data_IF_580760429454
#
_entry.id   IF_580760429454
#
_cell.length_a   1.000
_cell.length_b   1.000
_cell.length_c   1.000
_cell.angle_alpha   90.00
_cell.angle_beta   90.00
_cell.angle_gamma   90.00
#
_symmetry.space_group_name_H-M   'P 1'
#
loop_
_entity.id
_entity.type
_entity.pdbx_description
1 polymer ?
#
# COMPACT_ATOMS: atom_id res chain seq x y z
N UNK A 1 28.81 -19.57 13.58
CA UNK A 1 27.70 -18.24 14.25
C UNK A 1 27.87 -18.01 15.93
N UNK A 2 27.98 -17.13 16.32
CA UNK A 2 28.44 -16.49 17.74
C UNK A 2 27.08 -16.10 18.39
N UNK A 3 26.93 -16.50 19.13
CA UNK A 3 25.81 -16.59 20.05
C UNK A 3 25.46 -15.27 21.16
N UNK A 4 24.22 -14.24 21.46
CA UNK A 4 24.37 -12.85 21.65
C UNK A 4 23.16 -12.65 22.63
N UNK A 5 23.05 -12.12 23.48
CA UNK A 5 22.13 -11.80 24.12
C UNK A 5 21.67 -10.65 23.41
N UNK A 6 20.58 -10.34 22.90
CA UNK A 6 19.91 -8.96 22.07
C UNK A 6 20.67 -7.81 22.92
N UNK A 7 20.36 -7.13 24.30
CA UNK A 7 20.99 -6.49 25.01
C UNK A 7 22.32 -5.99 24.82
N UNK A 8 23.30 -6.98 24.76
CA UNK A 8 24.25 -7.47 24.25
C UNK A 8 24.74 -7.08 23.31
N UNK A 9 24.26 -6.88 22.35
CA UNK A 9 25.06 -6.13 21.20
C UNK A 9 23.84 -5.02 20.53
N UNK A 10 22.67 -4.36 21.30
CA UNK A 10 21.75 -3.75 21.05
C UNK A 10 21.57 -2.24 22.00
N UNK A 11 21.67 -1.56 22.09
CA UNK A 11 21.36 -0.76 23.39
C UNK A 11 19.25 -0.42 22.98
N UNK A 12 18.60 -0.60 23.71
CA UNK A 12 17.23 -0.20 23.63
C UNK A 12 16.49 1.04 24.16
N UNK A 13 16.42 2.12 23.31
CA UNK A 13 15.58 3.21 23.91
C UNK A 13 14.12 3.21 24.14
N UNK A 14 13.52 3.65 25.11
CA UNK A 14 11.98 4.05 24.97
C UNK A 14 11.82 5.59 24.03
N UNK A 15 10.69 5.62 23.78
CA UNK A 15 10.25 6.42 23.42
C UNK A 15 9.51 7.62 24.64
N UNK A 16 8.92 8.48 24.69
CA UNK A 16 8.02 9.12 25.71
C UNK A 16 6.61 8.79 25.45
N UNK A 17 5.89 8.99 26.71
CA UNK A 17 4.47 8.84 26.73
C UNK A 17 4.00 10.46 27.05
N UNK A 18 3.17 10.86 26.24
CA UNK A 18 2.40 12.31 26.22
C UNK A 18 1.25 12.05 26.36
N UNK A 19 1.03 13.26 27.68
CA UNK A 19 -0.31 13.25 28.03
C UNK A 19 -1.45 14.13 26.52
N UNK A 20 -2.60 14.07 26.79
CA UNK A 20 -3.90 14.61 25.77
C UNK A 20 -3.46 16.35 25.59
N UNK A 21 -3.37 17.33 26.65
CA UNK A 21 -2.51 18.50 26.34
C UNK A 21 -1.56 18.84 25.57
N UNK A 22 -0.53 17.42 25.91
CA UNK A 22 0.73 17.81 24.96
C UNK A 22 0.99 17.22 23.75
N UNK A 23 -0.22 16.80 23.10
CA UNK A 23 -0.48 16.63 21.51
C UNK A 23 -1.67 17.88 21.04
N UNK A 24 -0.22 18.44 20.45
CA UNK A 24 -1.14 19.88 19.13
C UNK A 24 -1.61 18.88 18.14
N UNK A 25 -2.21 20.73 17.62
CA UNK A 25 -2.43 20.29 16.30
C UNK A 25 -1.38 20.49 15.62
N UNK A 26 -0.48 21.52 15.44
CA UNK A 26 0.84 21.60 15.22
C UNK A 26 2.04 21.99 15.84
N UNK A 27 3.09 22.15 15.69
CA UNK A 27 4.03 22.41 16.64
C UNK A 27 5.32 22.48 15.52
N UNK A 28 6.70 21.97 16.10
CA UNK A 28 7.90 21.77 16.08
C UNK A 28 8.51 20.93 16.03
N UNK A 29 7.82 20.04 16.46
CA UNK A 29 8.46 18.34 16.49
C UNK A 29 6.90 17.51 16.11
N UNK A 30 7.02 16.61 15.10
CA UNK A 30 5.84 15.98 14.83
C UNK A 30 6.14 14.55 15.85
N UNK A 31 5.23 14.07 16.50
CA UNK A 31 5.40 12.92 17.01
C UNK A 31 4.57 11.70 16.85
N UNK A 32 5.95 10.71 16.64
CA UNK A 32 5.89 9.69 15.83
C UNK A 32 5.32 8.30 16.93
N UNK A 33 4.13 8.21 16.38
CA UNK A 33 2.97 7.29 17.01
C UNK A 33 3.26 5.83 16.02
N UNK A 34 2.98 4.64 17.10
CA UNK A 34 2.70 3.45 16.17
C UNK A 34 1.95 3.68 14.76
N UNK A 35 0.29 4.89 15.71
CA UNK A 35 -0.26 4.44 14.11
C UNK A 35 0.68 5.15 12.85
N UNK A 36 1.11 6.48 12.90
CA UNK A 36 1.94 6.89 11.93
C UNK A 36 3.37 6.12 11.29
N UNK A 37 3.68 4.89 12.45
CA UNK A 37 4.76 4.04 12.09
C UNK A 37 4.19 3.20 10.84
N UNK A 38 2.90 2.67 10.57
CA UNK A 38 2.13 1.54 9.79
C UNK A 38 1.43 2.43 8.70
N UNK A 39 0.12 3.26 9.07
CA UNK A 39 -0.43 3.18 8.13
C UNK A 39 -1.38 4.74 8.47
N UNK A 40 -1.51 5.35 9.59
CA UNK A 40 -1.68 6.83 10.20
C UNK A 40 -1.24 7.88 9.32
N UNK A 41 -2.01 8.85 8.71
CA UNK A 41 -1.37 9.87 8.00
C UNK A 41 -1.99 11.11 9.45
N UNK A 42 -2.99 10.61 10.70
CA UNK A 42 -3.08 11.86 11.27
C UNK A 42 -1.88 12.02 12.40
N UNK A 43 -1.33 13.44 12.30
CA UNK A 43 -0.04 13.33 13.38
C UNK A 43 -0.39 14.51 14.31
N UNK A 44 0.18 14.06 15.37
CA UNK A 44 0.51 14.97 16.48
C UNK A 44 1.40 15.75 16.55
N UNK A 45 1.96 17.00 17.23
CA UNK A 45 2.92 17.93 17.76
C UNK A 45 3.28 17.90 18.78
N UNK A 46 4.39 18.45 19.07
CA UNK A 46 5.07 19.81 20.68
C UNK A 46 6.16 20.27 20.06
N UNK A 47 5.99 21.02 21.04
CA UNK A 47 7.13 22.08 21.16
C UNK A 47 7.96 21.60 22.24
N UNK A 48 7.86 20.63 22.57
CA UNK A 48 8.90 20.58 23.96
C UNK A 48 10.40 19.81 23.18
N UNK A 49 11.07 20.76 24.02
CA UNK A 49 12.52 20.36 23.89
C UNK A 49 12.69 18.94 24.71
N UNK A 50 13.33 17.67 24.01
CA UNK A 50 13.28 16.56 24.90
C UNK A 50 15.51 16.05 25.11
N UNK A 51 15.86 15.59 26.17
CA UNK A 51 17.35 14.95 25.87
C UNK A 51 16.69 14.11 24.63
N UNK A 52 18.61 13.60 23.94
CA UNK A 52 18.32 13.70 22.34
C UNK A 52 18.15 12.26 22.21
N UNK A 53 18.17 11.33 23.18
CA UNK A 53 17.44 9.76 23.13
C UNK A 53 16.07 9.83 23.14
N UNK A 54 15.54 11.00 22.81
CA UNK A 54 13.85 11.15 22.76
C UNK A 54 13.76 11.51 21.14
N UNK A 55 14.64 11.29 20.56
CA UNK A 55 14.29 11.98 18.84
C UNK A 55 14.68 10.76 18.15
N UNK A 56 14.20 10.85 16.85
CA UNK A 56 14.92 9.88 16.10
C UNK A 56 14.48 10.86 14.44
N UNK A 57 15.73 10.24 13.97
CA UNK A 57 15.93 10.85 12.67
C UNK A 57 15.98 10.09 11.53
N UNK A 58 16.13 10.60 10.27
CA UNK A 58 16.73 9.45 9.26
C UNK A 58 17.60 8.33 9.40
N UNK A 59 17.53 7.10 9.30
CA UNK A 59 18.05 5.78 9.20
C UNK A 59 18.31 5.35 10.78
N UNK A 60 17.73 5.77 11.46
CA UNK A 60 17.54 5.16 12.69
C UNK A 60 16.80 4.03 12.53
N UNK A 61 16.81 3.10 13.83
CA UNK A 61 16.41 1.38 13.83
C UNK A 61 15.46 2.11 14.63
N UNK A 62 13.92 1.50 14.16
CA UNK A 62 13.08 1.48 15.28
C UNK A 62 12.43 0.76 14.99
N UNK A 63 11.52 0.08 16.46
CA UNK A 63 10.72 -1.32 16.50
C UNK A 63 9.42 -0.76 17.54
N UNK A 64 8.28 -0.77 16.98
CA UNK A 64 6.87 -0.91 17.65
C UNK A 64 7.16 -2.42 18.10
N UNK A 65 6.21 -2.47 19.09
CA UNK A 65 6.35 -2.74 20.56
C UNK A 65 4.79 -3.74 21.22
N UNK A 66 4.09 -2.45 20.63
CA UNK A 66 2.57 -2.71 20.92
C UNK A 66 1.30 -2.14 19.90
N UNK A 67 0.35 -2.71 20.13
CA UNK A 67 -0.97 -3.20 18.99
C UNK A 67 -0.39 -3.68 17.53
N UNK A 68 0.52 -2.84 16.98
CA UNK A 68 1.50 -3.57 15.68
C UNK A 68 2.81 -3.76 15.92
N UNK A 69 3.45 -4.89 16.01
CA UNK A 69 4.43 -4.97 16.10
C UNK A 69 5.58 -5.12 14.47
N UNK A 70 6.60 -4.72 14.67
CA UNK A 70 7.85 -4.85 13.57
C UNK A 70 8.53 -3.42 13.54
N UNK A 71 9.86 -3.87 12.91
CA UNK A 71 10.97 -2.65 12.72
C UNK A 71 10.73 -2.13 11.81
N UNK A 72 11.30 -0.18 11.55
CA UNK A 72 11.24 0.44 10.53
C UNK A 72 13.13 0.57 10.59
N UNK A 73 13.37 1.17 9.32
CA UNK A 73 14.53 1.90 9.29
C UNK A 73 13.64 3.46 9.10
N UNK A 74 13.78 4.19 9.82
CA UNK A 74 13.01 5.45 9.76
C UNK A 74 13.25 6.71 8.54
N UNK A 75 12.78 7.08 8.00
CA UNK A 75 12.80 8.00 6.64
C UNK A 75 11.84 9.77 6.78
N UNK A 76 11.54 9.58 8.04
CA UNK A 76 10.53 10.93 7.89
C UNK A 76 11.06 11.88 8.57
N UNK A 77 12.66 12.39 8.82
CA UNK A 77 13.29 13.28 9.44
C UNK A 77 13.28 13.11 10.66
N UNK A 78 13.71 14.25 11.48
CA UNK A 78 13.20 14.90 13.21
C UNK A 78 12.16 14.77 13.42
N UNK A 79 11.96 13.49 14.48
CA UNK A 79 11.29 13.58 15.12
C UNK A 79 11.03 13.51 16.68
N UNK A 80 10.09 13.43 17.50
CA UNK A 80 9.90 13.07 19.06
C UNK A 80 8.91 11.85 18.78
N UNK A 81 9.33 11.02 19.29
CA UNK A 81 8.61 9.20 19.57
C UNK A 81 8.15 9.09 20.88
N UNK A 82 7.03 8.22 20.51
CA UNK A 82 5.89 7.54 21.85
C UNK A 82 6.79 6.50 22.03
N UNK A 83 6.31 6.29 23.74
CA UNK A 83 7.01 5.23 24.41
C UNK A 83 6.57 3.51 23.51
N UNK A 84 5.58 3.37 23.21
CA UNK A 84 4.99 2.53 22.11
C UNK A 84 6.21 1.97 20.87
N UNK A 85 7.29 2.74 20.75
CA UNK A 85 8.27 2.33 19.98
C UNK A 85 9.65 2.74 20.50
N UNK A 86 10.42 1.61 20.55
CA UNK A 86 11.74 1.64 20.58
C UNK A 86 12.75 2.24 19.54
N UNK A 87 13.70 2.60 19.41
CA UNK A 87 14.89 3.10 19.27
C UNK A 87 16.23 2.07 19.03
N UNK A 88 16.42 1.78 18.45
CA UNK A 88 17.58 0.51 18.54
C UNK A 88 18.56 0.91 17.98
N UNK A 89 19.97 1.10 19.10
CA UNK A 89 21.21 1.23 18.84
C UNK A 89 22.05 0.11 18.80
N UNK A 90 22.51 -0.67 17.65
CA UNK A 90 23.36 -1.46 17.47
C UNK A 90 24.59 -1.15 18.02
N UNK A 91 25.48 -1.72 18.55
CA UNK A 91 27.14 -1.97 19.01
C UNK A 91 27.61 -2.20 17.56
N UNK A 92 28.39 -1.27 16.94
CA UNK A 92 28.77 -1.20 15.59
C UNK A 92 30.02 -2.19 15.04
N UNK A 93 30.45 -2.62 16.75
CA UNK A 93 31.89 -3.59 15.91
C UNK A 93 31.00 -5.34 16.22
N UNK A 94 29.86 -5.55 16.60
CA UNK A 94 29.66 -6.72 16.36
C UNK A 94 28.30 -7.18 15.68
N UNK A 95 27.34 -5.86 15.55
CA UNK A 95 26.12 -6.12 14.98
C UNK A 95 25.69 -4.82 13.50
N UNK A 96 25.84 -5.33 12.10
CA UNK A 96 25.15 -4.79 11.40
C UNK A 96 23.76 -4.28 11.42
N UNK A 97 23.63 -2.80 11.81
CA UNK A 97 22.05 -1.73 11.60
C UNK A 97 21.17 -2.62 10.81
N UNK A 98 21.30 -2.92 9.41
CA UNK A 98 20.18 -3.27 8.85
C UNK A 98 20.54 -5.31 8.65
N UNK A 99 21.21 -5.73 9.25
CA UNK A 99 21.31 -7.41 9.18
C UNK A 99 20.45 -7.37 10.76
N UNK A 100 20.22 -6.43 11.50
CA UNK A 100 19.35 -6.73 12.58
C UNK A 100 17.93 -6.29 12.40
N UNK A 101 18.02 -5.22 11.56
CA UNK A 101 16.49 -5.17 10.76
C UNK A 101 16.26 -6.25 10.41
N UNK A 102 16.60 -6.61 9.54
CA UNK A 102 16.38 -7.99 8.36
C UNK A 102 16.20 -9.06 9.33
N UNK A 103 16.56 -9.23 10.55
CA UNK A 103 16.62 -10.61 11.76
C UNK A 103 15.40 -10.07 12.57
N UNK A 104 14.94 -8.95 13.04
CA UNK A 104 13.85 -8.40 13.46
C UNK A 104 12.65 -8.67 12.16
N UNK A 105 12.46 -8.39 11.05
CA UNK A 105 11.70 -9.13 10.06
C UNK A 105 11.64 -10.27 9.89
N UNK A 106 12.23 -11.16 10.48
CA UNK A 106 12.03 -12.52 10.10
C UNK A 106 11.64 -12.93 11.19
N UNK A 107 12.06 -12.46 12.53
CA UNK A 107 11.79 -12.98 13.91
C UNK A 107 10.23 -12.61 14.43
N UNK A 108 9.80 -11.42 13.79
CA UNK A 108 8.63 -10.86 14.08
C UNK A 108 7.42 -11.69 14.87
N UNK A 109 7.36 -12.88 14.35
CA UNK A 109 6.26 -13.70 14.41
C UNK A 109 6.43 -14.64 15.78
N UNK A 110 7.80 -14.44 15.97
CA UNK A 110 8.53 -15.59 17.01
C UNK A 110 8.42 -14.87 18.52
N UNK A 111 8.69 -13.50 17.97
CA UNK A 111 8.73 -12.64 19.14
C UNK A 111 7.72 -11.99 20.13
N UNK A 112 6.84 -12.11 18.69
CA UNK A 112 5.02 -11.82 18.63
C UNK A 112 4.30 -13.49 19.80
N UNK A 113 4.81 -14.76 19.07
CA UNK A 113 4.13 -15.83 19.73
C UNK A 113 3.85 -15.94 21.05
N UNK A 114 4.91 -15.32 21.63
CA UNK A 114 4.86 -15.82 23.51
C UNK A 114 3.79 -14.99 24.00
N UNK A 115 3.10 -13.66 23.81
CA UNK A 115 2.22 -12.64 24.10
C UNK A 115 0.55 -13.13 24.14
N UNK A 116 0.31 -14.28 23.62
CA UNK A 116 -1.33 -14.77 23.95
C UNK A 116 -1.56 -14.64 25.52
N UNK A 117 -2.81 -14.03 25.37
CA UNK A 117 -3.48 -13.99 26.57
C UNK A 117 -4.48 -13.19 27.18
N UNK A 118 -4.21 -11.64 26.91
CA UNK A 118 -4.61 -10.48 26.87
C UNK A 118 -5.01 -9.79 25.49
N UNK A 119 -6.05 -8.48 25.99
CA UNK A 119 -6.69 -8.15 25.11
C UNK A 119 -5.94 -6.95 24.39
N UNK A 120 -4.65 -6.98 24.41
CA UNK A 120 -3.76 -6.47 24.03
C UNK A 120 -2.56 -6.73 23.86
N UNK A 121 -2.09 -7.74 22.63
CA UNK A 121 -0.11 -8.37 22.94
C UNK A 121 0.63 -7.15 23.61
N UNK A 122 1.70 -6.59 24.19
CA UNK A 122 2.60 -6.38 24.53
C UNK A 122 4.14 -7.51 24.78
N UNK A 123 5.21 -6.70 24.34
CA UNK A 123 6.20 -7.04 24.96
C UNK A 123 7.47 -5.98 25.38
N UNK A 124 7.84 -6.60 26.29
CA UNK A 124 8.42 -5.50 27.40
C UNK A 124 10.35 -5.38 26.93
N UNK A 125 10.65 -4.33 27.33
CA UNK A 125 11.91 -4.31 26.75
C UNK A 125 12.73 -5.29 27.47
N UNK A 126 12.71 -6.41 29.03
CA UNK A 126 13.47 -7.14 29.04
C UNK A 126 13.21 -8.22 28.18
N UNK A 127 11.91 -8.34 27.63
CA UNK A 127 11.95 -9.42 26.89
C UNK A 127 12.51 -9.37 25.67
N UNK A 128 12.47 -8.34 24.77
CA UNK A 128 13.81 -7.65 23.71
C UNK A 128 15.26 -8.00 24.23
N UNK A 129 15.65 -7.84 25.12
CA UNK A 129 17.12 -7.74 25.73
C UNK A 129 17.47 -8.92 25.82
N UNK A 130 16.39 -9.95 26.27
CA UNK A 130 16.93 -11.66 26.47
C UNK A 130 16.91 -12.39 25.44
N UNK A 131 16.29 -11.67 24.04
CA UNK A 131 16.11 -12.29 22.75
C UNK A 131 17.29 -12.88 22.44
N UNK A 132 17.65 -14.45 22.47
CA UNK A 132 18.78 -15.40 21.86
C UNK A 132 19.04 -14.57 20.49
N UNK A 133 20.02 -14.19 20.02
CA UNK A 133 20.47 -14.13 18.23
C UNK A 133 21.83 -15.05 18.00
N UNK A 134 21.69 -15.38 16.58
CA UNK A 134 22.94 -16.00 16.33
C UNK A 134 23.54 -15.22 15.14
N UNK A 135 24.56 -14.64 15.54
CA UNK A 135 25.20 -13.84 14.38
C UNK A 135 26.53 -14.44 13.64
N UNK A 136 26.35 -14.15 12.24
CA UNK A 136 27.88 -14.33 11.36
C UNK A 136 28.51 -13.32 11.58
N UNK A 137 29.67 -13.90 11.03
CA UNK A 137 30.98 -12.36 11.00
C UNK A 137 30.18 -11.13 10.84
N UNK A 138 30.81 -9.77 11.32
CA UNK A 138 30.31 -8.56 10.65
C UNK A 138 30.83 -8.64 9.20
N UNK A 139 31.63 -9.28 8.48
CA UNK A 139 31.40 -8.86 7.08
C UNK A 139 30.66 -9.92 6.13
N UNK A 140 30.42 -11.02 7.01
CA UNK A 140 28.98 -11.61 6.27
C UNK A 140 27.43 -11.19 6.36
N UNK A 141 27.37 -10.55 7.88
CA UNK A 141 25.79 -9.36 8.06
C UNK A 141 25.94 -8.18 6.83
N UNK A 142 27.02 -7.84 6.66
CA UNK A 142 27.06 -6.54 5.51
C UNK A 142 26.39 -7.05 4.43
N UNK A 143 27.14 -8.36 3.84
CA UNK A 143 26.87 -8.42 2.33
C UNK A 143 25.43 -9.36 2.76
N UNK A 144 24.59 -9.78 3.37
CA UNK A 144 23.45 -10.52 3.45
C UNK A 144 22.55 -8.89 3.51
N UNK A 145 22.40 -8.31 4.22
CA UNK A 145 22.24 -6.89 4.68
C UNK A 145 22.11 -6.08 3.31
N UNK A 146 23.30 -6.23 2.90
CA UNK A 146 23.21 -5.52 1.10
C UNK A 146 22.55 -6.00 0.07
N UNK A 147 22.17 -7.43 0.12
CA UNK A 147 21.23 -8.03 -1.03
C UNK A 147 20.34 -7.39 -0.60
N UNK A 148 19.46 -7.91 0.20
CA UNK A 148 18.33 -7.79 0.73
C UNK A 148 17.66 -6.36 0.71
N UNK A 149 18.98 -5.35 0.90
CA UNK A 149 18.79 -3.92 0.76
C UNK A 149 18.27 -3.16 -0.61
N UNK A 150 19.49 -4.15 -1.01
CA UNK A 150 19.31 -3.64 -2.79
C UNK A 150 17.88 -3.84 -3.54
N UNK A 151 17.39 -5.06 -2.96
CA UNK A 151 15.61 -5.74 -3.57
C UNK A 151 14.92 -4.53 -3.06
N UNK A 152 14.74 -4.25 -1.42
CA UNK A 152 14.09 -3.24 -1.00
C UNK A 152 14.12 -1.58 -1.62
N UNK A 153 15.55 -1.29 -1.70
CA UNK A 153 15.96 -0.19 -2.01
C UNK A 153 14.71 0.26 -3.85
N UNK A 154 14.75 -1.43 -4.43
CA UNK A 154 14.61 -1.55 -6.31
C UNK A 154 13.01 -1.09 -5.61
N UNK A 155 12.25 -2.21 -5.04
CA UNK A 155 10.53 -2.10 -4.59
C UNK A 155 10.91 -0.43 -4.12
N UNK A 156 11.15 0.33 -3.47
CA UNK A 156 11.05 1.85 -3.18
C UNK A 156 10.99 2.20 -4.28
N UNK A 157 12.22 2.12 -5.07
CA UNK A 157 12.09 3.58 -6.09
C UNK A 157 11.10 2.78 -7.32
N UNK A 158 11.18 1.40 -7.41
CA UNK A 158 9.66 1.19 -8.52
C UNK A 158 8.22 2.16 -7.63
N UNK A 159 8.08 2.17 -6.78
CA UNK A 159 6.87 2.42 -6.19
C UNK A 159 6.89 4.08 -6.73
N UNK A 160 7.60 4.78 -6.26
CA UNK A 160 7.98 6.49 -6.16
C UNK A 160 7.77 6.38 -8.16
N UNK A 161 8.36 6.19 -8.95
CA UNK A 161 7.94 6.02 -10.34
C UNK A 161 6.52 5.92 -10.43
N UNK A 162 5.83 4.90 -9.67
CA UNK A 162 4.54 4.52 -10.19
C UNK A 162 3.47 5.84 -9.91
N UNK A 163 4.42 6.36 -8.65
CA UNK A 163 3.48 7.67 -8.37
C UNK A 163 3.32 8.50 -9.17
N UNK A 164 5.04 8.75 -9.17
CA UNK A 164 5.05 9.81 -10.45
C UNK A 164 4.13 9.59 -11.78
N UNK A 165 4.59 8.52 -12.74
CA UNK A 165 3.95 8.09 -13.76
C UNK A 165 2.22 8.74 -13.79
N UNK A 166 1.76 8.15 -12.41
CA UNK A 166 0.34 8.36 -12.31
C UNK A 166 -0.22 9.59 -12.44
N UNK A 167 0.48 10.59 -11.08
CA UNK A 167 0.75 11.69 -11.23
C UNK A 167 0.40 12.76 -12.35
N UNK A 168 1.59 11.99 -13.23
CA UNK A 168 1.37 12.44 -14.75
C UNK A 168 0.47 12.92 -15.35
N UNK A 169 -0.24 11.45 -15.50
CA UNK A 169 -1.48 10.84 -16.28
C UNK A 169 -2.38 11.77 -15.60
N UNK A 170 -3.00 11.93 -14.58
CA UNK A 170 -3.78 12.59 -13.86
C UNK A 170 -3.49 13.98 -13.80
N UNK A 171 -2.38 14.59 -14.10
CA UNK A 171 -2.32 16.17 -14.49
C UNK A 171 -2.43 16.33 -16.27
N UNK A 172 -2.03 15.26 -16.64
CA UNK A 172 -2.38 15.62 -18.74
C UNK A 172 -4.14 14.60 -18.35
N UNK A 173 -4.82 14.12 -18.01
CA UNK A 173 -6.28 14.11 -17.65
C UNK A 173 -6.90 15.63 -17.32
N UNK A 174 -6.49 16.13 -16.27
CA UNK A 174 -6.86 17.67 -16.13
C UNK A 174 -6.70 18.62 -17.07
N UNK A 175 -5.46 18.94 -17.32
CA UNK A 175 -5.01 19.68 -18.60
C UNK A 175 -5.99 19.50 -19.55
N UNK A 176 -6.35 18.38 -20.57
CA UNK A 176 -7.35 18.18 -21.61
C UNK A 176 -8.64 18.26 -20.86
N UNK A 177 -9.42 17.80 -19.89
CA UNK A 177 -10.44 16.98 -19.80
C UNK A 177 -10.91 18.53 -18.57
N UNK A 178 -10.50 18.85 -18.21
CA UNK A 178 -11.18 19.54 -16.72
C UNK A 178 -10.81 21.27 -17.12
N UNK A 179 -9.50 21.57 -17.22
CA UNK A 179 -9.04 22.74 -17.25
C UNK A 179 -8.76 23.76 -18.63
N UNK A 180 -9.03 22.35 -19.80
CA UNK A 180 -9.05 22.45 -21.12
C UNK A 180 -8.16 23.46 -22.19
N UNK A 181 -6.90 23.06 -21.14
CA UNK A 181 -5.70 24.49 -21.57
C UNK A 181 -5.20 24.16 -23.52
N UNK A 182 -5.67 23.05 -23.91
CA UNK A 182 -5.33 23.11 -25.17
C UNK A 182 -6.31 23.38 -26.18
N UNK A 183 -7.80 24.04 -25.36
CA UNK A 183 -9.04 24.37 -26.26
C UNK A 183 -9.57 25.75 -25.32
N UNK A 184 -8.57 26.79 -25.40
CA UNK A 184 -8.67 28.38 -24.68
C UNK A 184 -9.67 28.25 -23.31
N UNK A 185 -9.35 27.44 -22.57
CA UNK A 185 -9.85 26.93 -21.34
C UNK A 185 -11.44 26.61 -21.52
N UNK A 186 -11.61 26.25 -22.35
CA UNK A 186 -13.19 24.99 -22.35
C UNK A 186 -13.61 24.35 -22.87
N UNK A 187 -14.86 23.66 -22.89
CA UNK A 187 -14.80 22.37 -23.70
C UNK A 187 -14.97 22.60 -25.08
N UNK A 188 -14.53 22.24 -26.38
CA UNK A 188 -15.07 22.56 -27.79
C UNK A 188 -16.34 22.25 -28.26
N UNK A 189 -16.74 23.17 -28.64
CA UNK A 189 -18.61 22.90 -29.36
C UNK A 189 -18.59 21.49 -30.10
N UNK A 190 -17.57 21.02 -30.47
CA UNK A 190 -17.69 19.68 -30.92
C UNK A 190 -17.60 18.43 -30.17
N UNK A 191 -17.59 18.43 -28.83
CA UNK A 191 -17.43 17.40 -28.10
C UNK A 191 -19.08 16.95 -27.47
N UNK A 192 -19.46 16.11 -27.46
CA UNK A 192 -20.58 15.52 -27.21
C UNK A 192 -21.17 15.78 -25.85
N UNK A 193 -21.95 16.94 -25.46
CA UNK A 193 -22.65 16.90 -24.31
C UNK A 193 -23.96 15.83 -23.91
N UNK A 194 -23.16 14.99 -22.69
CA UNK A 194 -24.24 14.26 -22.00
C UNK A 194 -24.27 13.69 -20.72
N UNK A 195 -24.55 12.24 -20.46
CA UNK A 195 -24.13 11.79 -19.01
C UNK A 195 -23.21 10.80 -19.18
N UNK A 196 -22.59 10.17 -18.20
CA UNK A 196 -21.76 9.37 -18.08
C UNK A 196 -22.34 8.10 -19.05
N UNK A 197 -23.56 7.74 -18.32
CA UNK A 197 -24.15 6.18 -19.05
C UNK A 197 -25.12 6.44 -20.15
N UNK A 198 -25.07 7.68 -21.41
CA UNK A 198 -24.50 7.68 -22.83
C UNK A 198 -23.37 7.07 -23.20
N UNK A 199 -22.25 7.07 -22.58
CA UNK A 199 -21.15 6.71 -22.95
C UNK A 199 -20.61 5.47 -23.03
N UNK A 200 -20.97 4.67 -21.63
CA UNK A 200 -20.49 3.87 -20.65
C UNK A 200 -21.53 2.66 -20.47
N UNK A 201 -21.65 1.95 -20.64
CA UNK A 201 -22.50 0.85 -20.18
C UNK A 201 -21.89 0.12 -18.51
N UNK A 202 -22.53 0.89 -17.46
CA UNK A 202 -22.09 0.81 -15.95
C UNK A 202 -23.13 -0.74 -15.73
N UNK A 203 -22.49 -1.37 -15.10
CA UNK A 203 -22.92 -2.95 -14.56
C UNK A 203 -22.48 -2.81 -13.27
N UNK A 204 -23.49 -3.94 -12.47
CA UNK A 204 -22.99 -4.13 -11.48
C UNK A 204 -22.51 -5.70 -11.08
N UNK A 205 -21.16 -5.87 -9.84
CA UNK A 205 -21.05 -7.04 -10.03
C UNK A 205 -21.91 -8.09 -9.40
N UNK A 206 -21.95 -9.56 -8.73
CA UNK A 206 -22.80 -10.33 -8.60
C UNK A 206 -22.21 -11.56 -7.15
N UNK A 207 -23.02 -11.83 -5.94
CA UNK A 207 -22.54 -12.45 -5.28
C UNK A 207 -23.18 -13.76 -4.62
N UNK A 208 -22.48 -14.92 -5.05
CA UNK A 208 -23.38 -16.34 -4.19
C UNK A 208 -23.83 -16.29 -3.54
N UNK A 209 -24.62 -17.39 -3.05
CA UNK A 209 -25.30 -16.40 -1.27
C UNK A 209 -25.82 -18.10 -1.00
N UNK A 210 -25.51 -18.32 -0.02
CA UNK A 210 -24.54 -17.60 1.06
C UNK A 210 -23.52 -17.94 0.58
N UNK A 211 -22.18 -16.90 0.70
CA UNK A 211 -20.63 -17.21 0.13
C UNK A 211 -19.86 -18.21 0.61
N UNK A 212 -20.47 -18.42 1.97
CA UNK A 212 -19.14 -19.50 2.92
C UNK A 212 -19.43 -20.45 2.02
N UNK A 213 -20.29 -21.22 1.33
CA UNK A 213 -20.70 -22.33 0.44
C UNK A 213 -20.12 -22.49 -0.90
N UNK A 214 -19.67 -20.94 -1.14
CA UNK A 214 -18.79 -21.12 -2.59
C UNK A 214 -16.99 -20.66 -2.00
N UNK A 215 -16.85 -20.35 -0.86
CA UNK A 215 -15.43 -20.27 -0.59
C UNK A 215 -14.49 -21.22 -0.91
N UNK A 216 -13.04 -21.18 -1.12
CA UNK A 216 -12.45 -22.04 -1.25
C UNK A 216 -10.80 -21.89 -1.14
N UNK A 217 -10.41 -22.60 -0.79
CA UNK A 217 -8.86 -22.41 -0.84
C UNK A 217 -7.89 -22.47 -2.33
N UNK A 218 -8.50 -22.63 -3.26
CA UNK A 218 -8.11 -22.72 -5.01
C UNK A 218 -9.38 -22.36 -5.51
N UNK A 219 -9.37 -22.05 -6.82
CA UNK A 219 -9.93 -22.03 -8.10
C UNK A 219 -10.11 -20.65 -8.94
N UNK A 220 -11.65 -19.87 -8.61
CA UNK A 220 -11.95 -18.56 -9.62
C UNK A 220 -11.14 -17.88 -8.24
N UNK A 221 -10.50 -16.25 -8.58
CA UNK A 221 -10.37 -15.76 -7.80
C UNK A 221 -11.56 -14.41 -7.32
N UNK A 222 -11.39 -14.32 -6.29
CA UNK A 222 -13.02 -13.74 -5.73
C UNK A 222 -12.51 -11.84 -5.17
N UNK A 223 -12.51 -11.04 -6.05
CA UNK A 223 -12.20 -9.84 -5.49
C UNK A 223 -12.98 -9.09 -4.69
N UNK A 224 -12.17 -8.43 -2.92
CA UNK A 224 -12.56 -8.03 -2.45
C UNK A 224 -12.43 -6.76 -2.10
N UNK A 225 -13.48 -5.80 -1.60
CA UNK A 225 -12.97 -4.39 -1.57
C UNK A 225 -11.09 -4.00 -0.73
N UNK A 226 -11.01 -5.02 0.10
CA UNK A 226 -10.40 -4.78 1.18
C UNK A 226 -8.81 -5.57 0.55
N UNK A 227 -9.25 -6.35 -0.74
CA UNK A 227 -7.68 -6.40 -1.55
C UNK A 227 -7.39 -4.95 -2.38
N UNK A 228 -8.27 -4.37 -2.79
CA UNK A 228 -8.29 -3.11 -3.71
C UNK A 228 -7.47 -1.85 -2.92
N UNK A 229 -7.99 -2.06 -1.46
CA UNK A 229 -7.69 -0.55 -0.59
C UNK A 229 -6.32 -1.22 -0.11
N UNK A 230 -5.69 -1.84 0.05
CA UNK A 230 -4.25 -2.32 0.72
C UNK A 230 -3.27 -2.11 -0.55
N UNK A 231 -3.78 -1.77 -1.91
CA UNK A 231 -2.95 -1.55 -3.04
C UNK A 231 -2.72 -0.25 -3.30
N UNK A 232 -1.37 0.30 -3.47
CA UNK A 232 -1.38 1.67 -3.88
C UNK A 232 -1.43 1.87 -5.48
N UNK A 233 -0.76 0.75 -5.94
CA UNK A 233 -1.31 0.89 -7.79
C UNK A 233 -1.90 0.76 -8.39
N UNK A 234 -2.62 1.27 -9.79
CA UNK A 234 -3.72 1.58 -10.31
C UNK A 234 -4.29 -0.20 -10.63
N UNK A 235 -3.55 -1.49 -10.72
CA UNK A 235 -3.73 -2.43 -10.91
C UNK A 235 -3.97 -3.32 -9.77
N UNK A 236 -4.49 -3.92 -9.62
CA UNK A 236 -4.86 -5.39 -8.79
C UNK A 236 -3.76 -6.90 -9.43
N UNK A 237 -2.83 -7.01 -8.65
CA UNK A 237 -2.00 -8.08 -9.56
C UNK A 237 -2.38 -9.39 -8.33
N UNK A 238 -3.05 -9.12 -7.00
CA UNK A 238 -3.06 -10.30 -6.31
C UNK A 238 -4.74 -10.16 -5.70
N UNK A 239 -5.47 -11.37 -5.41
CA UNK A 239 -6.72 -11.42 -4.72
C UNK A 239 -6.36 -12.81 -4.03
N UNK A 240 -6.72 -12.62 -2.23
CA UNK A 240 -6.06 -13.61 -1.52
C UNK A 240 -7.05 -14.85 -1.33
N UNK A 241 -8.63 -14.80 -1.94
CA UNK A 241 -9.69 -15.55 -2.13
C UNK A 241 -10.06 -15.92 -3.35
N UNK A 242 -10.44 -17.19 -2.94
CA UNK A 242 -11.15 -17.98 -4.44
C UNK A 242 -12.90 -18.53 -3.94
N UNK A 243 -13.03 -18.83 -4.92
CA UNK A 243 -14.78 -19.55 -4.98
C UNK A 243 -14.17 -21.25 -5.88
N UNK A 244 -15.02 -21.76 -5.64
CA UNK A 244 -15.79 -22.53 -6.69
C UNK A 244 -16.13 -22.51 -7.90
N UNK A 245 -16.07 -22.94 -8.92
CA UNK A 245 -16.55 -22.95 -10.43
C UNK A 245 -18.15 -22.50 -10.36
N UNK A 246 -18.49 -23.91 -9.61
CA UNK A 246 -20.44 -23.19 -8.87
C UNK A 246 -20.68 -22.02 -8.92
N UNK A 247 -19.88 -21.27 -8.44
CA UNK A 247 -20.01 -19.88 -7.85
C UNK A 247 -20.08 -18.67 -9.10
N UNK A 248 -19.51 -19.50 -10.32
CA UNK A 248 -19.38 -18.76 -11.47
C UNK A 248 -20.82 -18.31 -12.24
N UNK A 249 -21.66 -19.41 -11.70
CA UNK A 249 -23.35 -18.63 -12.49
C UNK A 249 -24.34 -17.32 -11.64
N UNK A 250 -23.35 -17.16 -10.31
CA UNK A 250 -24.30 -15.95 -9.86
C UNK A 250 -23.47 -15.25 -9.29
N UNK A 251 -21.75 -14.97 -10.01
CA UNK A 251 -20.93 -13.71 -9.62
C UNK A 251 -20.88 -12.96 -11.36
N UNK A 252 -19.69 -12.31 -11.48
CA UNK A 252 -19.12 -11.57 -12.98
C UNK A 252 -17.65 -11.57 -12.91
N UNK A 253 -17.57 -12.87 -13.98
CA UNK A 253 -16.03 -13.19 -13.88
C UNK A 253 -15.63 -11.68 -14.81
N UNK A 254 -14.54 -11.40 -14.17
CA UNK A 254 -14.30 -10.20 -15.70
C UNK A 254 -12.37 -10.79 -16.22
N UNK A 255 -12.02 -10.21 -17.26
CA UNK A 255 -10.84 -10.72 -17.87
C UNK A 255 -9.74 -9.38 -16.88
N UNK A 256 -8.39 -9.67 -17.14
CA UNK A 256 -7.31 -8.58 -17.02
C UNK A 256 -7.50 -7.69 -17.38
N UNK A 257 -7.31 -6.66 -17.85
CA UNK A 257 -7.38 -5.41 -18.35
C UNK A 257 -8.39 -4.70 -17.99
N UNK A 258 -9.82 -5.65 -17.47
CA UNK A 258 -11.25 -4.28 -17.03
C UNK A 258 -10.76 -3.66 -15.72
N UNK A 259 -11.52 -2.30 -16.25
CA UNK A 259 -11.42 -1.42 -15.29
C UNK A 259 -12.32 -2.01 -13.91
N UNK A 260 -12.75 -2.05 -13.10
CA UNK A 260 -13.75 -2.07 -11.61
C UNK A 260 -13.65 -0.90 -10.86
N UNK A 261 -14.83 -0.76 -10.41
CA UNK A 261 -15.28 0.73 -9.64
C UNK A 261 -15.97 -0.27 -8.39
N UNK A 262 -15.54 0.65 -7.23
CA UNK A 262 -15.77 0.11 -5.58
C UNK A 262 -17.24 1.00 -5.51
N UNK A 263 -18.19 -0.19 -5.25
CA UNK A 263 -19.38 1.08 -5.02
C UNK A 263 -20.06 0.97 -3.40
N UNK A 264 -19.14 0.32 -2.42
CA UNK A 264 -19.31 0.16 -0.72
C UNK A 264 -18.04 -0.13 -0.15
N UNK A 265 -18.05 -0.07 1.06
CA UNK A 265 -16.84 0.18 1.70
C UNK A 265 -15.94 1.48 1.56
N UNK A 266 -15.42 1.76 0.40
CA UNK A 266 -14.86 2.61 0.26
C UNK A 266 -14.90 3.15 -1.18
N UNK A 267 -16.34 3.86 -1.18
CA UNK A 267 -16.93 3.94 -2.73
C UNK A 267 -16.06 4.85 -3.45
N UNK A 268 -16.28 4.09 -4.94
CA UNK A 268 -15.62 5.54 -6.04
C UNK A 268 -13.78 5.29 -6.22
N UNK A 269 -13.48 4.17 -5.65
CA UNK A 269 -12.30 3.45 -5.96
C UNK A 269 -11.81 2.66 -7.54
N UNK A 270 -11.61 3.29 -8.53
CA UNK A 270 -11.51 2.51 -9.52
C UNK A 270 -9.76 1.82 -9.46
N UNK A 271 -9.67 0.69 -10.18
CA UNK A 271 -8.66 -0.45 -10.13
C UNK A 271 -9.28 -0.86 -11.44
N UNK A 272 -7.70 -1.17 -12.29
CA UNK A 272 -7.87 -2.36 -13.48
C UNK A 272 -7.35 -3.76 -12.72
N UNK A 273 -7.45 -4.93 -13.27
CA UNK A 273 -7.57 -6.06 -13.08
C UNK A 273 -6.08 -6.65 -13.93
N UNK A 274 -5.21 -6.78 -13.07
CA UNK A 274 -4.10 -7.57 -14.07
C UNK A 274 -4.14 -9.36 -14.04
N UNK A 275 -5.29 -9.68 -13.37
CA UNK A 275 -5.47 -10.59 -13.42
C UNK A 275 -7.24 -11.16 -13.42
N UNK A 276 -7.34 -12.78 -14.28
CA UNK A 276 -9.07 -12.97 -14.11
C UNK A 276 -9.47 -12.98 -12.94
N UNK A 277 -10.78 -12.60 -12.30
CA UNK A 277 -11.61 -12.42 -11.29
C UNK A 277 -13.06 -12.82 -11.54
N UNK A 278 -13.20 -13.02 -10.61
CA UNK A 278 -14.48 -12.91 -10.39
C UNK A 278 -15.01 -11.72 -8.98
N UNK A 279 -15.86 -10.86 -9.30
CA UNK A 279 -16.62 -9.64 -8.57
C UNK A 279 -17.91 -9.57 -7.68
N UNK A 280 -18.08 -9.66 -6.89
CA UNK A 280 -18.52 -9.00 -5.54
C UNK A 280 -20.00 -8.24 -6.43
N UNK A 281 -20.89 -8.15 -5.39
CA UNK A 281 -22.40 -6.79 -5.89
C UNK A 281 -21.31 -5.40 -5.28
N UNK A 282 -20.28 -5.19 -4.35
CA UNK A 282 -19.31 -3.88 -4.20
C UNK A 282 -18.72 -3.61 -4.88
N UNK A 283 -18.94 -4.43 -6.20
CA UNK A 283 -18.46 -3.32 -7.53
C UNK A 283 -19.06 -3.01 -8.55
N UNK A 284 -19.10 -2.27 -9.40
CA UNK A 284 -19.24 -1.88 -10.55
C UNK A 284 -18.12 -2.09 -11.79
N UNK A 285 -18.59 -2.53 -12.83
CA UNK A 285 -17.69 -2.89 -13.83
C UNK A 285 -18.28 -1.97 -15.45
N UNK A 286 -17.31 -2.35 -16.40
CA UNK A 286 -17.71 -1.23 -17.62
C UNK A 286 -17.71 -2.45 -18.78
N UNK A 287 -19.18 -3.03 -19.50
CA UNK A 287 -19.04 -3.65 -20.19
C UNK A 287 -18.67 -3.05 -21.56
N UNK A 288 -19.29 -2.14 -22.34
CA UNK A 288 -19.04 -1.16 -23.53
C UNK A 288 -18.84 0.09 -22.47
N UNK A 289 -17.89 0.90 -23.56
CA UNK A 289 -17.40 1.85 -24.04
C UNK A 289 -16.94 2.87 -24.84
N UNK A 290 -17.15 4.12 -24.69
CA UNK A 290 -16.41 4.64 -25.94
C UNK A 290 -15.16 5.44 -25.37
N UNK A 291 -15.07 4.99 -24.42
CA UNK A 291 -13.88 5.52 -23.62
C UNK A 291 -12.78 4.44 -23.21
N UNK A 292 -11.81 5.05 -22.82
CA UNK A 292 -10.41 3.75 -22.67
C UNK A 292 -10.50 3.40 -20.76
N UNK A 293 -10.28 2.53 -20.49
CA UNK A 293 -10.16 2.12 -19.22
C UNK A 293 -9.30 3.16 -18.20
N UNK A 294 -8.11 3.52 -18.80
CA UNK A 294 -7.09 4.51 -18.31
C UNK A 294 -7.66 6.01 -18.62
N UNK A 295 -8.90 6.11 -19.36
CA UNK A 295 -9.61 7.46 -19.00
C UNK A 295 -10.56 7.21 -17.98
N UNK A 296 -10.98 6.35 -17.93
CA UNK A 296 -12.54 6.47 -16.92
C UNK A 296 -11.49 6.33 -15.57
N UNK A 297 -10.43 5.34 -15.48
CA UNK A 297 -9.69 5.47 -14.13
C UNK A 297 -8.93 6.78 -13.99
N UNK A 298 -8.37 7.63 -14.74
CA UNK A 298 -8.27 8.79 -14.31
C UNK A 298 -9.39 10.02 -14.05
N UNK A 299 -10.53 9.75 -14.49
CA UNK A 299 -12.13 10.50 -14.85
C UNK A 299 -12.37 10.30 -13.29
N UNK A 300 -12.23 8.97 -12.87
CA UNK A 300 -13.63 8.18 -11.71
C UNK A 300 -12.18 8.68 -10.42
N UNK A 301 -11.07 8.86 -10.11
CA UNK A 301 -10.16 9.37 -9.53
C UNK A 301 -9.81 10.74 -9.18
N UNK A 302 -10.33 11.58 -10.43
CA UNK A 302 -10.15 13.22 -10.03
C UNK A 302 -12.09 13.30 -9.78
N UNK A 303 -12.86 12.57 -9.97
CA UNK A 303 -14.58 12.97 -9.24
C UNK A 303 -14.81 12.44 -7.81
N UNK A 304 -13.68 11.02 -7.44
CA UNK A 304 -14.08 10.99 -6.54
C UNK A 304 -14.58 11.16 -5.11
N UNK A 305 -14.49 12.49 -4.51
CA UNK A 305 -14.58 12.97 -3.54
C UNK A 305 -15.87 13.81 -4.03
N UNK A 306 -16.11 14.67 -5.32
CA UNK A 306 -17.37 14.15 -5.48
C UNK A 306 -18.62 13.61 -5.28
N UNK A 307 -18.16 11.99 -5.65
CA UNK A 307 -18.95 10.81 -6.02
C UNK A 307 -18.89 10.38 -4.64
N UNK A 308 -18.34 10.53 -3.70
CA UNK A 308 -18.44 10.47 -1.85
C UNK A 308 -19.72 11.40 -1.36
N UNK A 309 -19.58 12.94 -1.81
CA UNK A 309 -20.07 13.70 -1.16
C UNK A 309 -21.87 13.45 -1.72
N UNK A 310 -21.46 12.70 -3.21
CA UNK A 310 -23.18 12.82 -3.44
C UNK A 310 -24.18 11.69 -2.36
N UNK A 311 -23.17 10.41 -2.25
CA UNK A 311 -23.63 9.61 -1.54
C UNK A 311 -23.90 9.29 -0.20
N UNK A 312 -23.85 10.81 0.20
CA UNK A 312 -23.99 10.58 1.77
C UNK A 312 -24.94 11.09 2.53
N UNK A 313 -26.17 9.99 2.58
CA UNK A 313 -27.55 9.96 2.94
C UNK A 313 -27.45 9.28 3.82
N UNK A 314 -26.55 8.25 4.55
CA UNK A 314 -26.46 7.50 5.23
C UNK A 314 -25.50 7.05 5.98
N UNK A 315 -25.69 6.28 7.34
CA UNK A 315 -24.30 5.75 7.80
C UNK A 315 -23.49 4.92 7.06
N UNK A 316 -24.07 4.18 5.80
CA UNK A 316 -23.41 3.23 5.03
C UNK A 316 -23.75 3.62 3.91
N UNK A 317 -22.48 4.36 3.09
CA UNK A 317 -22.18 5.54 1.76
C UNK A 317 -21.95 4.09 0.58
N UNK A 318 -23.16 3.94 0.09
CA UNK A 318 -22.93 2.92 -1.38
C UNK A 318 -23.39 3.76 -2.49
N UNK A 319 -22.02 4.14 -3.19
CA UNK A 319 -22.30 4.16 -4.53
C UNK A 319 -23.55 3.85 -5.41
N UNK A 320 -24.65 4.53 -5.62
CA UNK A 320 -25.68 4.11 -6.27
C UNK A 320 -25.40 3.86 -8.06
N UNK A 321 -25.82 2.83 -8.45
CA UNK A 321 -24.87 2.91 -10.16
C UNK A 321 -25.91 4.27 -10.86
N UNK A 322 -26.89 4.39 -10.75
CA UNK A 322 -27.77 5.95 -11.15
C UNK A 322 -27.05 7.17 -10.90
N UNK A 323 -26.62 7.25 -9.82
CA UNK A 323 -25.33 8.77 -9.53
C UNK A 323 -24.16 8.43 -10.75
N UNK A 324 -23.90 7.79 -10.84
CA UNK A 324 -22.85 7.54 -12.10
C UNK A 324 -23.31 7.67 -13.22
N UNK A 325 -24.77 7.03 -14.25
CA UNK A 325 -25.16 6.85 -15.31
C UNK A 325 -25.16 8.66 -15.65
N UNK A 326 -26.44 9.17 -14.00
CA UNK A 326 -26.38 10.12 -14.58
C UNK A 326 -25.35 11.31 -14.40
N UNK A 327 -24.25 11.10 -14.12
CA UNK A 327 -22.99 11.96 -14.01
C UNK A 327 -23.00 13.05 -14.98
N UNK A 328 -23.15 13.83 -15.45
CA UNK A 328 -22.98 15.05 -16.43
C UNK A 328 -21.53 15.19 -16.58
N UNK A 329 -21.06 14.71 -17.77
CA UNK A 329 -19.98 14.93 -18.52
C UNK A 329 -19.91 15.38 -20.08
N UNK A 330 -18.55 15.33 -20.72
CA UNK A 330 -18.64 15.50 -22.09
C UNK A 330 -17.48 14.23 -22.84
N UNK A 331 -18.23 14.10 -23.87
CA UNK A 331 -17.68 12.75 -24.77
C UNK A 331 -16.52 13.67 -26.09
N UNK A 332 -15.26 13.89 -25.82
CA UNK A 332 -14.45 14.20 -26.60
C UNK A 332 -14.36 13.69 -28.15
N UNK A 333 -14.01 14.39 -29.18
CA UNK A 333 -13.95 13.86 -30.41
C UNK A 333 -12.93 12.32 -30.73
N UNK A 334 -12.96 11.64 -31.30
CA UNK A 334 -12.53 10.51 -31.05
C UNK A 334 -11.11 10.93 -31.74
N UNK A 335 -10.60 11.69 -32.45
CA UNK A 335 -8.98 12.41 -32.33
C UNK A 335 -8.31 12.79 -30.82
N UNK A 336 -9.22 13.80 -30.25
CA UNK A 336 -8.69 13.99 -29.23
C UNK A 336 -8.64 13.02 -28.34
N UNK A 337 -9.02 12.26 -27.80
CA UNK A 337 -9.13 10.59 -27.16
C UNK A 337 -8.03 9.77 -28.01
N UNK A 338 -7.76 9.57 -28.90
CA UNK A 338 -6.54 8.98 -29.92
C UNK A 338 -5.36 9.73 -29.16
N UNK A 339 -5.08 11.00 -29.20
CA UNK A 339 -4.18 11.24 -28.94
C UNK A 339 -3.76 11.46 -27.70
N UNK A 340 -4.78 11.78 -26.65
CA UNK A 340 -4.72 11.97 -25.15
C UNK A 340 -3.89 10.34 -24.52
N UNK A 341 -4.70 8.56 -25.53
CA UNK A 341 -4.29 7.58 -25.25
C UNK A 341 -3.13 6.92 -26.02
N UNK A 342 -2.94 7.81 -26.55
CA UNK A 342 -1.23 7.70 -27.27
C UNK A 342 -0.15 8.07 -26.14
N UNK A 343 -0.67 8.92 -25.24
CA UNK A 343 -0.26 9.69 -24.44
C UNK A 343 0.19 8.69 -22.76
N UNK A 344 -0.74 8.21 -22.62
CA UNK A 344 -1.45 8.17 -21.57
C UNK A 344 -1.32 5.95 -21.18
N UNK A 345 -1.48 6.38 -22.25
CA UNK A 345 -1.31 4.42 -22.23
C UNK A 345 0.09 3.56 -21.88
N UNK A 346 1.30 4.54 -22.83
CA UNK A 346 2.39 3.71 -22.19
C UNK A 346 2.99 4.23 -20.76
N UNK A 347 2.27 4.88 -20.20
CA UNK A 347 2.58 5.46 -18.74
C UNK A 347 1.53 4.06 -17.63
N UNK A 348 0.64 3.91 -18.25
CA UNK A 348 -0.40 2.66 -17.48
C UNK A 348 0.55 1.34 -17.80
N UNK A 349 0.96 0.99 -19.24
CA UNK A 349 2.29 0.01 -19.63
C UNK A 349 3.35 -0.36 -19.06
N UNK A 350 3.88 0.76 -18.41
CA UNK A 350 5.21 1.14 -17.73
C UNK A 350 4.72 1.26 -15.98
N UNK A 351 3.43 1.36 -15.25
CA UNK A 351 3.18 1.35 -14.12
C UNK A 351 2.92 -0.21 -13.73
N UNK A 352 2.18 -0.55 -14.70
CA UNK A 352 1.92 -2.70 -15.01
C UNK A 352 3.13 -2.82 -14.96
N UNK A 353 3.95 -2.85 -15.36
CA UNK A 353 5.45 -3.33 -15.95
C UNK A 353 6.24 -3.13 -14.82
N UNK A 354 6.48 -2.24 -13.93
CA UNK A 354 7.05 -2.13 -12.71
C UNK A 354 6.27 -2.77 -11.44
N UNK A 355 5.02 -2.63 -11.18
CA UNK A 355 4.04 -3.04 -10.21
C UNK A 355 4.06 -4.29 -10.18
N UNK A 356 4.33 -5.67 -11.18
CA UNK A 356 4.74 -6.80 -11.75
C UNK A 356 6.32 -6.95 -10.95
N UNK A 357 7.06 -6.11 -11.38
CA UNK A 357 8.59 -6.24 -10.95
C UNK A 357 8.35 -5.83 -9.34
N UNK A 358 7.88 -5.21 -8.91
CA UNK A 358 7.58 -5.28 -7.10
C UNK A 358 7.20 -6.57 -6.65
N UNK A 359 6.39 -7.23 -7.26
CA UNK A 359 5.64 -8.30 -6.59
C UNK A 359 6.20 -9.13 -6.91
N UNK A 360 7.82 -9.64 -8.14
CA UNK A 360 8.60 -10.23 -8.41
C UNK A 360 9.94 -9.95 -7.08
N UNK A 361 9.78 -8.89 -7.13
CA UNK A 361 11.08 -8.31 -6.13
C UNK A 361 10.30 -8.92 -4.65
N UNK A 362 9.50 -8.63 -4.05
CA UNK A 362 9.04 -8.92 -2.68
C UNK A 362 8.78 -10.45 -2.52
N UNK A 363 8.83 -11.36 -3.50
CA UNK A 363 8.66 -12.82 -3.79
C UNK A 363 9.66 -13.74 -3.31
N UNK A 364 10.78 -12.40 -4.07
CA UNK A 364 12.30 -12.42 -3.66
C UNK A 364 12.88 -12.50 -2.66
N UNK A 365 12.56 -11.47 -1.89
CA UNK A 365 13.18 -11.29 -1.06
C UNK A 365 12.85 -11.81 0.44
N UNK A 366 10.93 -11.93 0.52
CA UNK A 366 10.42 -13.04 1.36
C UNK A 366 10.90 -14.50 1.00
N UNK A 367 11.37 -15.14 -0.02
CA UNK A 367 12.04 -16.52 0.15
C UNK A 367 13.33 -16.35 0.30
N UNK A 368 14.58 -15.70 -0.11
CA UNK A 368 15.41 -15.33 0.42
C UNK A 368 15.97 -15.09 1.80
N UNK A 369 15.20 -14.05 2.72
CA UNK A 369 15.17 -14.20 4.10
C UNK A 369 15.56 -15.15 4.81
N UNK A 370 14.27 -15.70 4.98
CA UNK A 370 14.74 -16.85 5.72
C UNK A 370 16.16 -17.76 5.74
N UNK A 371 15.93 -17.98 4.73
CA UNK A 371 17.85 -18.37 4.20
C UNK A 371 18.81 -17.92 4.09
N UNK A 372 18.62 -16.81 4.07
CA UNK A 372 19.76 -15.82 4.68
C UNK A 372 20.09 -15.56 5.55
N UNK A 373 19.05 -15.50 6.77
CA UNK A 373 19.57 -15.13 8.23
C UNK A 373 19.53 -16.72 8.64
N UNK A 374 18.90 -17.74 8.34
CA UNK A 374 19.52 -19.72 8.59
C UNK A 374 20.88 -19.46 8.59
N UNK A 375 21.74 -19.12 7.49
CA UNK A 375 23.20 -19.46 6.96
C UNK A 375 22.81 -20.85 6.24
N UNK A 376 21.48 -21.41 5.21
CA UNK A 376 21.13 -22.07 4.61
C UNK A 376 21.50 -21.72 3.23
N UNK A 377 21.62 -20.51 2.59
CA UNK A 377 22.30 -20.04 1.88
C UNK A 377 23.67 -19.38 1.99
N UNK A 378 24.51 -19.46 1.71
CA UNK A 378 26.32 -19.01 1.73
C UNK A 378 26.21 -18.03 0.45
N UNK A 379 26.52 -16.82 1.11
CA UNK A 379 27.20 -15.75 0.28
C UNK A 379 28.16 -15.14 0.24
N UNK A 380 29.40 -15.89 1.10
CA UNK A 380 30.63 -15.70 1.24
C UNK A 380 31.37 -15.34 -0.14
N UNK A 381 30.78 -15.84 -1.51
CA UNK A 381 31.48 -16.13 -2.71
C UNK A 381 30.97 -14.85 -3.45
N UNK A 382 30.05 -14.11 -3.37
CA UNK A 382 29.70 -13.30 -3.64
C UNK A 382 30.33 -11.91 -3.33
N UNK A 383 30.43 -11.03 -4.61
CA UNK A 383 31.01 -9.47 -4.62
C UNK A 383 29.84 -8.89 -4.20
N UNK A 384 29.66 -8.67 -3.40
CA UNK A 384 28.17 -7.47 -2.82
C UNK A 384 29.10 -5.95 -2.43
#
# INVERSE_FOLDING_TARGET
MAKYRFGDICEVLNGRAYKQNELLSSGKYPILRVGNFFSSDRWYYSDMELPENKYCDNEDLLFAWSASFGPKIWDGGKVIYHYHIWKLIPNKEIADKFYLYYWLCHSVNRLTAGTHGSVMAHMTKGDMENQQIELPSLQMQKKVSSILRTIDEKIELNNKINNNLEEQALALFKSYFIDYDNFNGQAPDTWEKGVLGDFVEIKRGGSPRPIQNYLSDSGLHWLKISDATCITSPFINEIKEYIIEDGLKKTVFLKAGALVLSNSATPGLPKILDIDTCIHDGWLYFSTSRLSNEYLYLFFKHIREKLVALGNGSVFTNLKTDILKNYPTFLPTNEVLSEFDSIVKPLFEMILATTREIKNLTTLRDTLLPKLMSGELDVSELDV
#
